data_IF_795340365592
#
_entry.id   IF_795340365592
#
_cell.length_a   1.000
_cell.length_b   1.000
_cell.length_c   1.000
_cell.angle_alpha   90.00
_cell.angle_beta   90.00
_cell.angle_gamma   90.00
#
_symmetry.space_group_name_H-M   'P 1'
#
loop_
_entity.id
_entity.type
_entity.pdbx_description
1 polymer ?
#
# COMPACT_ATOMS: atom_id res chain seq x y z
N UNK A 1 11.28 -10.30 6.39
CA UNK A 1 12.05 -10.05 4.83
C UNK A 1 12.87 -9.25 5.07
N UNK A 2 14.12 -10.16 5.64
CA UNK A 2 15.77 -9.19 5.65
C UNK A 2 16.69 -9.07 4.61
N UNK A 3 17.45 -7.90 5.26
CA UNK A 3 18.46 -7.70 4.23
C UNK A 3 17.62 -7.36 2.90
N UNK A 4 17.01 -6.15 2.75
CA UNK A 4 16.28 -5.61 1.50
C UNK A 4 16.03 -4.66 1.69
N UNK A 5 16.46 -3.41 0.91
CA UNK A 5 15.93 -1.91 0.66
C UNK A 5 15.06 -1.11 0.47
N UNK A 6 13.83 -2.21 0.68
CA UNK A 6 12.18 -1.67 0.70
C UNK A 6 11.80 -2.03 1.85
N UNK A 7 10.61 -1.35 2.42
CA UNK A 7 9.60 -1.72 3.22
C UNK A 7 8.73 -2.43 3.40
N UNK A 8 8.21 -2.64 2.15
CA UNK A 8 7.28 -3.37 1.93
C UNK A 8 7.30 -4.37 0.04
N UNK A 9 6.50 -5.19 -0.11
CA UNK A 9 6.80 -5.67 -1.28
C UNK A 9 5.29 -6.63 -1.78
N UNK A 10 4.75 -6.44 -2.85
CA UNK A 10 3.24 -6.95 -2.74
C UNK A 10 3.81 -8.48 -4.34
N UNK A 11 3.81 -9.66 -3.70
CA UNK A 11 3.88 -10.06 -4.94
C UNK A 11 2.21 -10.65 -5.25
N UNK A 12 2.45 -10.42 -6.28
CA UNK A 12 1.04 -10.55 -7.06
C UNK A 12 0.77 -11.86 -7.78
N UNK A 13 0.50 -12.99 -7.50
CA UNK A 13 0.17 -14.36 -7.48
C UNK A 13 -0.80 -14.90 -8.34
N UNK A 14 -1.80 -14.41 -8.82
CA UNK A 14 -2.94 -14.50 -10.50
C UNK A 14 -4.17 -14.37 -9.27
N UNK A 15 -4.71 -14.31 -10.29
CA UNK A 15 -6.72 -14.81 -9.23
C UNK A 15 -6.86 -13.96 -8.34
N UNK A 16 -6.84 -12.70 -8.16
CA UNK A 16 -6.84 -11.91 -7.53
C UNK A 16 -6.09 -11.77 -5.93
N UNK A 17 -5.03 -12.80 -5.92
CA UNK A 17 -4.32 -13.08 -4.80
C UNK A 17 -2.96 -12.24 -4.82
N UNK A 18 -3.00 -11.51 -3.72
CA UNK A 18 -1.20 -11.04 -3.22
C UNK A 18 -0.75 -11.81 -1.86
N UNK A 19 0.29 -12.16 -2.15
CA UNK A 19 1.35 -12.42 -0.99
C UNK A 19 2.47 -10.72 -0.84
N UNK A 20 1.49 -10.50 0.62
CA UNK A 20 2.50 -9.06 0.91
C UNK A 20 3.71 -9.14 2.07
N UNK A 21 4.73 -8.80 2.09
CA UNK A 21 6.22 -9.10 2.82
C UNK A 21 6.26 -7.41 2.91
N UNK A 22 6.51 -7.28 4.71
CA UNK A 22 7.20 -6.28 4.96
C UNK A 22 8.26 -6.34 5.73
N UNK A 23 9.30 -5.54 5.39
CA UNK A 23 10.36 -5.75 6.27
C UNK A 23 10.38 -5.13 7.88
N UNK A 24 10.46 -6.06 8.15
CA UNK A 24 10.73 -5.82 10.26
C UNK A 24 12.00 -5.45 10.47
N UNK A 25 12.89 -5.56 9.69
CA UNK A 25 13.87 -5.07 10.21
C UNK A 25 14.40 -3.38 10.07
N UNK A 26 13.52 -2.89 9.85
CA UNK A 26 13.13 -1.31 10.03
C UNK A 26 12.33 -0.83 11.36
N UNK A 27 12.63 0.01 12.02
CA UNK A 27 11.62 0.67 12.87
C UNK A 27 10.24 0.80 12.29
N UNK A 28 9.15 -0.09 12.15
CA UNK A 28 7.79 0.24 11.84
C UNK A 28 6.99 1.63 12.34
N UNK A 29 6.71 2.74 12.03
CA UNK A 29 5.96 3.80 12.60
C UNK A 29 4.66 3.26 12.43
N UNK A 30 3.52 3.45 13.30
CA UNK A 30 2.25 3.31 13.10
C UNK A 30 1.80 3.88 11.73
N UNK A 31 1.99 5.34 11.13
CA UNK A 31 1.09 5.64 9.82
C UNK A 31 2.08 4.63 8.88
N UNK A 32 3.25 4.46 9.10
CA UNK A 32 3.24 3.39 7.80
C UNK A 32 2.56 1.95 7.52
N UNK A 33 1.86 1.75 8.53
CA UNK A 33 1.16 0.78 8.58
C UNK A 33 0.20 1.31 7.65
N UNK A 34 -0.84 1.93 7.69
CA UNK A 34 -1.98 2.53 6.44
C UNK A 34 -1.12 2.73 5.43
N UNK A 35 0.23 3.36 5.41
CA UNK A 35 0.67 3.68 3.89
C UNK A 35 1.06 2.45 3.19
N UNK A 36 1.53 1.37 4.19
CA UNK A 36 2.13 -0.04 3.55
C UNK A 36 0.95 -0.93 3.19
N UNK A 37 -0.18 -0.94 3.87
CA UNK A 37 -1.93 -1.17 3.62
C UNK A 37 -2.32 -0.70 2.26
N UNK A 38 -2.27 0.13 2.37
CA UNK A 38 -2.62 0.71 1.07
C UNK A 38 -1.74 0.88 -0.37
N UNK A 39 -0.76 0.80 0.05
CA UNK A 39 0.35 0.77 -1.31
C UNK A 39 0.53 -0.29 -1.65
N UNK A 40 0.86 -1.70 -1.02
CA UNK A 40 0.63 -2.68 -1.36
C UNK A 40 -0.23 -3.27 -1.51
N UNK A 41 -1.48 -3.02 -1.05
CA UNK A 41 -2.66 -4.25 -0.59
C UNK A 41 -3.58 -3.45 -1.46
N UNK A 42 -4.61 -2.86 -0.60
CA UNK A 42 -6.13 -1.99 -0.92
C UNK A 42 -6.10 -0.82 -0.70
N UNK A 43 -6.39 0.28 -2.10
CA UNK A 43 -6.40 -0.25 -3.41
C UNK A 43 -5.49 0.02 -4.25
N UNK A 44 -4.28 -0.09 -3.76
CA UNK A 44 -3.00 -0.39 -4.33
C UNK A 44 -2.31 -1.11 -5.22
N UNK A 45 -0.98 -1.84 -5.11
CA UNK A 45 -0.78 -2.93 -6.20
C UNK A 45 -1.61 -3.84 -6.31
N UNK A 46 -2.07 -4.19 -4.95
CA UNK A 46 -3.07 -5.72 -5.53
C UNK A 46 -3.65 -5.38 -6.35
N UNK A 47 -4.64 -4.21 -6.26
CA UNK A 47 -6.23 -3.93 -6.90
C UNK A 47 -5.46 -3.26 -8.56
N UNK A 48 -4.27 -2.62 -8.86
CA UNK A 48 -3.38 -2.89 -9.62
C UNK A 48 -3.62 -3.83 -10.67
N UNK A 49 -2.67 -4.87 -10.16
CA UNK A 49 -2.46 -5.85 -10.63
C UNK A 49 -3.64 -6.75 -10.71
N UNK A 50 -4.82 -6.68 -10.25
CA UNK A 50 -5.68 -7.51 -10.51
C UNK A 50 -7.03 -6.78 -11.38
N UNK A 51 -6.55 -5.61 -11.54
CA UNK A 51 -7.61 -5.37 -12.92
C UNK A 51 -6.61 -5.52 -14.18
N UNK A 52 -5.22 -5.47 -14.00
CA UNK A 52 -4.06 -5.36 -15.06
C UNK A 52 -4.53 -6.98 -15.57
N UNK A 53 -4.59 -7.91 -14.76
CA UNK A 53 -4.78 -9.09 -15.47
C UNK A 53 -6.15 -9.74 -15.95
N UNK A 54 -7.53 -9.11 -15.38
CA UNK A 54 -8.39 -9.32 -15.17
C UNK A 54 -8.63 -8.73 -17.05
N UNK A 55 -8.65 -7.01 -17.27
CA UNK A 55 -8.86 -6.53 -18.24
C UNK A 55 -7.98 -6.92 -19.18
N UNK A 56 -6.67 -6.66 -19.04
CA UNK A 56 -5.63 -7.15 -20.43
C UNK A 56 -5.26 -8.14 -20.95
N UNK A 57 -5.06 -9.45 -19.46
CA UNK A 57 -4.46 -10.86 -19.86
C UNK A 57 -5.67 -11.63 -20.09
N UNK A 58 -6.87 -11.83 -19.40
CA UNK A 58 -7.90 -12.48 -19.13
C UNK A 58 -9.39 -11.85 -20.14
N UNK A 59 -9.49 -10.67 -20.44
CA UNK A 59 -10.42 -10.15 -21.02
C UNK A 59 -10.00 -9.90 -22.63
N UNK A 60 -8.41 -9.64 -22.73
CA UNK A 60 -7.96 -9.18 -23.98
C UNK A 60 -7.13 -9.97 -24.69
N UNK A 61 -6.78 -11.00 -24.16
CA UNK A 61 -5.70 -12.03 -24.20
C UNK A 61 -4.07 -11.37 -24.47
N UNK A 62 -3.77 -10.62 -23.66
CA UNK A 62 -2.67 -9.80 -23.83
C UNK A 62 -1.76 -10.42 -22.86
N UNK A 63 -1.23 -11.49 -23.42
CA UNK A 63 -0.15 -12.66 -21.99
C UNK A 63 1.25 -11.73 -21.78
N UNK A 64 1.38 -10.76 -22.43
CA UNK A 64 3.04 -9.86 -22.65
C UNK A 64 2.37 -9.14 -21.35
N UNK A 65 1.23 -8.64 -20.69
CA UNK A 65 0.95 -8.00 -19.45
C UNK A 65 0.70 -8.66 -18.19
N UNK A 66 1.08 -9.98 -18.53
CA UNK A 66 1.33 -10.45 -17.16
C UNK A 66 2.90 -10.34 -16.91
N UNK A 67 3.41 -10.20 -17.11
CA UNK A 67 4.85 -9.79 -16.98
C UNK A 67 5.41 -8.19 -16.43
N UNK A 68 5.51 -8.06 -15.01
CA UNK A 68 5.55 -6.80 -14.63
C UNK A 68 6.97 -6.44 -14.70
N UNK A 69 8.04 -6.17 -15.67
CA UNK A 69 9.21 -5.13 -15.57
C UNK A 69 9.70 -4.11 -14.75
N UNK A 70 10.03 -4.30 -14.18
CA UNK A 70 10.42 -3.33 -12.81
C UNK A 70 10.86 -2.22 -13.82
N UNK A 71 11.23 -1.02 -13.15
CA UNK A 71 11.93 0.03 -13.53
C UNK A 71 11.25 0.60 -14.88
N UNK A 72 10.22 0.13 -15.24
CA UNK A 72 9.66 0.49 -16.60
C UNK A 72 8.71 1.53 -16.53
N UNK A 73 7.89 2.36 -17.67
CA UNK A 73 6.55 3.09 -17.31
C UNK A 73 5.47 2.71 -17.40
N UNK A 74 5.32 1.24 -16.75
CA UNK A 74 4.32 0.61 -16.30
C UNK A 74 4.66 0.52 -15.09
N UNK A 75 6.11 0.49 -14.80
CA UNK A 75 6.36 0.34 -13.23
C UNK A 75 5.87 1.79 -12.61
N UNK A 76 5.84 3.01 -12.73
CA UNK A 76 5.79 4.11 -12.88
C UNK A 76 4.53 4.52 -12.55
N UNK A 77 3.86 4.32 -13.67
CA UNK A 77 2.26 4.18 -13.13
C UNK A 77 1.92 3.12 -12.13
N UNK A 78 1.93 2.86 -11.90
CA UNK A 78 1.58 1.59 -10.71
C UNK A 78 2.05 1.60 -9.31
N UNK A 79 3.30 2.29 -9.46
CA UNK A 79 3.83 3.43 -8.15
C UNK A 79 2.82 4.15 -7.78
N UNK A 80 2.81 5.41 -8.58
CA UNK A 80 1.91 6.49 -8.66
C UNK A 80 0.74 6.18 -8.22
N UNK A 81 -0.22 4.92 -8.84
CA UNK A 81 -1.43 4.95 -8.43
C UNK A 81 -1.51 4.46 -7.10
N UNK A 82 -0.73 3.60 -6.72
CA UNK A 82 -0.23 2.57 -5.59
C UNK A 82 -0.19 4.17 -4.05
N UNK A 83 1.14 4.92 -4.41
CA UNK A 83 0.93 6.30 -3.38
C UNK A 83 -0.58 6.53 -3.65
N UNK A 84 -1.44 7.10 -4.01
CA UNK A 84 -2.19 7.74 -4.39
C UNK A 84 -3.74 6.97 -3.97
N UNK A 85 -3.25 5.47 -3.26
CA UNK A 85 -4.61 4.67 -2.86
C UNK A 85 -4.29 4.96 -1.30
N UNK A 86 -3.96 5.51 -0.79
CA UNK A 86 -4.02 6.46 1.13
C UNK A 86 -5.48 7.24 0.76
N UNK A 87 -5.30 8.29 0.05
CA UNK A 87 -6.05 9.13 -0.62
C UNK A 87 -7.35 8.72 -0.73
N UNK A 88 -7.56 7.64 -1.43
CA UNK A 88 -8.86 7.04 -1.97
C UNK A 88 -9.67 6.36 -0.68
N UNK A 89 -8.47 5.25 -0.46
CA UNK A 89 -9.01 4.72 0.88
C UNK A 89 -9.62 5.79 2.31
N UNK A 90 -8.81 6.61 2.45
CA UNK A 90 -8.64 7.90 3.67
C UNK A 90 -8.85 9.50 3.22
N UNK A 91 -9.90 9.34 2.82
CA UNK A 91 -10.10 10.66 2.01
C UNK A 91 -10.26 11.67 3.40
N UNK A 92 -9.63 13.36 3.07
CA UNK A 92 -9.98 13.76 3.91
C UNK A 92 -8.52 13.67 5.40
N UNK A 93 -9.59 13.44 6.19
CA UNK A 93 -8.77 13.41 8.08
C UNK A 93 -9.19 11.93 8.61
N UNK A 94 -9.36 11.13 7.40
CA UNK A 94 -9.97 9.70 7.76
C UNK A 94 -8.62 8.92 8.68
N UNK A 95 -7.31 9.02 8.05
CA UNK A 95 -6.15 8.55 7.56
C UNK A 95 -5.80 8.89 9.56
N UNK A 96 -6.30 10.41 9.51
CA UNK A 96 -5.60 10.60 11.17
C UNK A 96 -6.68 10.04 12.44
N UNK A 97 -7.64 9.63 11.98
CA UNK A 97 -8.85 9.67 12.89
C UNK A 97 -8.62 7.83 12.96
N UNK A 98 -8.18 7.00 11.97
CA UNK A 98 -7.94 5.39 12.01
C UNK A 98 -6.59 5.61 13.06
N UNK A 99 -5.74 6.38 12.97
CA UNK A 99 -4.67 6.15 13.59
C UNK A 99 -4.80 6.28 15.01
N UNK A 100 -5.48 7.10 15.87
CA UNK A 100 -6.03 7.59 16.73
C UNK A 100 -6.74 6.38 17.09
N UNK A 101 -8.20 6.41 16.41
CA UNK A 101 -9.35 5.55 17.56
C UNK A 101 -9.09 3.41 17.48
N UNK A 102 -7.72 3.37 16.45
CA UNK A 102 -7.80 2.37 15.71
C UNK A 102 -5.86 1.93 16.48
N UNK A 103 -5.48 2.32 15.66
CA UNK A 103 -4.05 2.09 15.09
C UNK A 103 -2.89 2.39 16.35
N UNK A 104 -3.33 3.36 17.03
CA UNK A 104 -2.96 4.42 18.55
C UNK A 104 -2.89 2.94 19.76
N UNK A 105 -4.29 2.93 20.14
CA UNK A 105 -4.79 1.88 20.94
C UNK A 105 -4.03 0.20 20.73
N UNK A 106 -4.11 -0.27 19.32
CA UNK A 106 -3.61 -1.96 19.25
C UNK A 106 -1.98 -1.10 20.14
N UNK A 107 -1.65 -0.47 19.58
CA UNK A 107 0.22 -0.29 19.51
C UNK A 107 0.30 -0.15 21.06
N UNK A 108 -0.43 0.11 21.75
CA UNK A 108 -0.62 0.70 23.10
C UNK A 108 -0.06 2.33 23.67
N UNK A 109 -0.02 3.01 22.64
CA UNK A 109 0.01 4.21 22.28
C UNK A 109 -1.42 5.15 22.94
N UNK A 110 -0.53 6.27 23.29
CA UNK A 110 -2.00 7.13 23.73
C UNK A 110 -2.23 8.42 22.56
N UNK A 111 -3.97 8.09 22.16
CA UNK A 111 -4.28 8.59 20.89
C UNK A 111 -4.42 10.23 21.11
N UNK A 112 -4.33 11.01 22.32
CA UNK A 112 -3.77 11.91 21.87
C UNK A 112 -2.39 12.72 21.21
N UNK A 113 -1.56 11.51 21.25
CA UNK A 113 0.07 11.71 20.47
C UNK A 113 -0.56 11.88 18.86
N UNK A 114 -1.49 11.59 18.26
CA UNK A 114 -2.51 11.84 17.02
C UNK A 114 -2.57 13.20 16.41
N UNK A 115 -3.36 13.41 17.88
CA UNK A 115 -3.76 14.84 17.04
C UNK A 115 -2.51 16.01 17.46
N UNK A 116 -1.57 15.92 18.16
CA UNK A 116 -0.40 16.84 17.94
C UNK A 116 0.36 16.60 16.75
N UNK A 117 0.61 15.52 16.44
CA UNK A 117 1.56 15.39 15.12
C UNK A 117 0.59 16.10 13.72
N UNK A 118 -0.81 15.82 13.49
CA UNK A 118 -1.81 16.50 12.69
C UNK A 118 -1.64 17.85 12.95
N UNK A 119 -1.44 18.65 13.65
CA UNK A 119 -1.58 19.81 14.13
C UNK A 119 0.21 20.53 13.70
N UNK A 120 1.38 19.09 13.68
CA UNK A 120 2.80 19.80 13.18
C UNK A 120 2.73 19.55 11.88
N UNK A 121 2.45 19.51 11.19
CA UNK A 121 2.06 18.79 9.87
C UNK A 121 1.04 19.70 8.80
N UNK A 122 0.58 20.20 9.68
CA UNK A 122 -1.06 21.32 9.12
C UNK A 122 -0.25 22.92 8.42
#
# INVERSE_FOLDING_TARGET
MGDKPWSGYNYYQGDARSKIEINADFPIHTERAIDLGCHEGYPGHHVYNALLERTFVRERGWVEMSVYPLFSPMSFVAEGSANYGIDLAFPGDEATAFERDVLFPLAGLDPATAEKKAQLMA
#
